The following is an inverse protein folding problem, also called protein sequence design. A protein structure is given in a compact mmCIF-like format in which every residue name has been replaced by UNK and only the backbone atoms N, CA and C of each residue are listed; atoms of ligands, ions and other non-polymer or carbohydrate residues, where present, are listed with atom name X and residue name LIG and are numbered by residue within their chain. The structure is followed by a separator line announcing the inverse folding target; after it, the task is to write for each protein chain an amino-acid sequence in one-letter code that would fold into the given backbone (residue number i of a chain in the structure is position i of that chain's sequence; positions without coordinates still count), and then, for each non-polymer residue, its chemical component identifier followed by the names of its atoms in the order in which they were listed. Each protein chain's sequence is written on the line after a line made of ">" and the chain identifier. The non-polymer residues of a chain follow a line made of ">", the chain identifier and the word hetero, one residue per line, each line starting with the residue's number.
data_IF_732092242971
#
_entry.id   IF_732092242971
#
_cell.length_a   1.000
_cell.length_b   1.000
_cell.length_c   1.000
_cell.angle_alpha   90.00
_cell.angle_beta   90.00
_cell.angle_gamma   90.00
#
_symmetry.space_group_name_H-M   'P 1'
#
loop_
_entity.id
_entity.type
_entity.pdbx_description
1 polymer ?
#
# COMPACT_ATOMS: atom_id res chain seq x y z
N UNK A 1 -14.67 9.09 30.27
CA UNK A 1 -12.70 8.88 29.89
C UNK A 1 -12.21 9.53 28.67
N UNK A 2 -12.10 10.61 27.77
CA UNK A 2 -11.96 10.46 26.63
C UNK A 2 -10.53 9.67 26.53
N UNK A 3 -10.69 8.51 24.95
CA UNK A 3 -9.53 7.97 24.82
C UNK A 3 -9.03 9.25 24.03
N UNK A 4 -8.10 10.01 23.88
CA UNK A 4 -7.12 11.00 23.42
C UNK A 4 -6.52 9.57 22.31
N UNK A 5 -7.36 9.68 21.20
CA UNK A 5 -5.92 8.61 20.09
C UNK A 5 -4.63 9.47 19.81
N UNK A 6 -4.02 8.94 20.75
CA UNK A 6 -2.28 9.70 20.53
C UNK A 6 -1.80 8.43 19.68
N UNK A 7 -1.98 8.58 18.25
CA UNK A 7 -1.60 7.83 17.34
C UNK A 7 0.58 8.54 17.35
N UNK A 8 0.64 7.26 18.15
CA UNK A 8 2.27 7.20 18.28
C UNK A 8 3.34 7.55 16.89
N UNK A 9 4.23 8.47 16.58
CA UNK A 9 4.38 8.57 15.35
C UNK A 9 5.37 7.46 15.44
N UNK A 10 5.91 7.13 15.98
CA UNK A 10 6.91 5.80 15.94
C UNK A 10 6.56 4.54 15.31
N UNK A 11 5.52 4.47 15.89
CA UNK A 11 4.21 2.63 15.81
C UNK A 11 3.87 3.19 14.26
N UNK A 12 3.14 4.45 13.93
CA UNK A 12 2.91 5.00 12.63
C UNK A 12 3.95 4.43 11.34
N UNK A 13 5.41 5.36 11.91
CA UNK A 13 6.29 5.16 10.94
C UNK A 13 6.67 3.49 10.44
N UNK A 14 7.05 2.70 11.70
CA UNK A 14 7.56 1.36 11.51
C UNK A 14 6.09 0.56 10.61
N UNK A 15 4.90 0.85 11.06
CA UNK A 15 3.68 0.37 10.39
C UNK A 15 3.62 0.48 8.58
N UNK A 16 4.49 2.04 8.60
CA UNK A 16 4.54 2.52 7.20
C UNK A 16 6.13 2.35 6.60
N UNK A 17 6.75 1.36 7.23
CA UNK A 17 8.12 0.65 6.70
C UNK A 17 7.40 -0.32 6.15
N UNK A 18 6.88 -0.84 7.19
CA UNK A 18 6.52 -2.36 7.01
C UNK A 18 5.43 -2.72 5.71
N UNK A 19 4.11 -1.99 5.23
CA UNK A 19 3.39 -1.75 4.37
C UNK A 19 4.06 -1.25 3.49
N UNK A 20 5.51 -0.44 3.02
CA UNK A 20 5.95 -0.58 1.91
C UNK A 20 7.33 -1.74 1.41
N UNK A 21 7.60 -2.73 2.60
CA UNK A 21 8.42 -3.69 2.40
C UNK A 21 7.41 -4.53 2.01
N UNK A 22 5.59 -4.75 2.09
CA UNK A 22 4.79 -5.75 1.74
C UNK A 22 4.90 -5.77 0.02
N UNK A 23 4.25 -4.36 -0.14
CA UNK A 23 4.66 -4.09 -1.37
C UNK A 23 5.49 -4.11 -2.44
N UNK A 24 6.71 -4.18 -1.99
CA UNK A 24 8.33 -4.73 -2.58
C UNK A 24 8.10 -6.25 -2.56
N UNK A 25 7.87 -7.05 -1.66
CA UNK A 25 8.11 -8.43 -1.66
C UNK A 25 6.60 -8.88 -2.51
N UNK A 26 5.25 -8.36 -2.68
CA UNK A 26 4.50 -8.46 -3.55
C UNK A 26 5.25 -8.62 -5.25
N UNK A 27 5.52 -7.19 -5.52
CA UNK A 27 6.53 -7.15 -7.03
C UNK A 27 7.49 -7.82 -6.95
N UNK A 28 8.21 -8.84 -6.42
CA UNK A 28 9.07 -9.65 -6.52
C UNK A 28 8.81 -10.80 -7.04
N UNK A 29 7.95 -11.35 -6.13
CA UNK A 29 6.97 -12.49 -6.01
C UNK A 29 6.18 -12.48 -7.23
N UNK A 30 5.77 -11.85 -7.62
CA UNK A 30 4.77 -12.13 -8.90
C UNK A 30 6.15 -11.57 -10.00
N UNK A 31 7.48 -10.83 -10.24
CA UNK A 31 8.60 -11.00 -10.80
C UNK A 31 8.94 -12.56 -11.17
N UNK A 32 9.50 -13.44 -9.87
CA UNK A 32 9.87 -14.60 -10.10
C UNK A 32 8.58 -15.60 -10.48
N UNK A 33 7.59 -15.48 -10.04
CA UNK A 33 6.66 -16.32 -10.86
C UNK A 33 6.95 -16.28 -11.71
N UNK A 34 6.37 -15.25 -12.64
CA UNK A 34 6.46 -14.83 -14.08
C UNK A 34 7.78 -15.35 -14.97
N UNK A 35 8.89 -15.29 -14.67
CA UNK A 35 9.97 -16.16 -14.64
C UNK A 35 10.15 -17.25 -14.76
N UNK A 36 9.89 -18.25 -13.32
CA UNK A 36 9.41 -19.58 -13.29
C UNK A 36 8.47 -20.30 -14.45
N UNK A 37 7.35 -19.49 -14.92
CA UNK A 37 6.15 -19.86 -15.77
C UNK A 37 7.18 -19.82 -17.03
N UNK A 38 8.09 -18.79 -17.41
CA UNK A 38 8.34 -18.87 -18.94
C UNK A 38 9.10 -20.08 -19.18
N UNK A 39 10.09 -20.76 -18.38
CA UNK A 39 10.81 -22.03 -17.96
C UNK A 39 10.26 -22.88 -18.43
N UNK A 40 8.48 -22.82 -18.49
CA UNK A 40 7.91 -24.27 -18.65
C UNK A 40 7.14 -24.28 -19.87
N UNK A 41 7.92 -22.99 -21.09
CA UNK A 41 7.45 -23.04 -22.28
C UNK A 41 7.18 -23.96 -23.29
N UNK A 42 8.25 -25.23 -23.14
CA UNK A 42 8.23 -25.96 -24.29
C UNK A 42 7.70 -27.55 -23.33
N UNK A 43 7.32 -27.09 -22.02
CA UNK A 43 6.47 -28.62 -21.65
C UNK A 43 5.18 -29.56 -22.45
N UNK A 44 4.40 -28.76 -23.39
CA UNK A 44 3.71 -29.62 -23.97
C UNK A 44 4.52 -30.23 -25.46
N UNK A 45 5.61 -30.04 -25.59
CA UNK A 45 5.98 -30.23 -26.95
C UNK A 45 6.23 -29.69 -27.29
N UNK A 46 7.39 -29.34 -29.03
CA UNK A 46 7.29 -28.22 -29.89
C UNK A 46 6.33 -28.36 -31.20
N UNK A 47 6.66 -29.70 -31.85
CA UNK A 47 6.22 -29.85 -33.07
C UNK A 47 4.92 -31.23 -33.34
N UNK A 48 5.17 -32.09 -31.86
CA UNK A 48 4.91 -34.00 -32.30
C UNK A 48 2.82 -33.15 -32.45
N UNK A 49 2.40 -34.44 -32.54
CA UNK A 49 1.00 -34.37 -32.41
C UNK A 49 0.30 -33.78 -31.75
N UNK A 50 0.86 -34.14 -30.67
CA UNK A 50 0.50 -34.18 -29.04
C UNK A 50 0.04 -32.64 -28.61
N UNK A 51 1.88 -32.32 -28.99
CA UNK A 51 1.80 -30.77 -28.87
C UNK A 51 0.63 -29.44 -29.75
N UNK A 52 0.81 -30.06 -30.83
CA UNK A 52 -0.21 -29.65 -32.02
C UNK A 52 -1.68 -29.16 -30.81
N UNK A 53 -1.86 -30.48 -30.19
CA UNK A 53 -3.35 -30.18 -29.38
C UNK A 53 -3.70 -29.50 -28.44
N UNK A 54 -2.62 -29.58 -27.42
CA UNK A 54 -2.25 -29.43 -26.56
C UNK A 54 -1.80 -27.79 -26.42
N UNK A 55 -0.59 -27.51 -27.04
CA UNK A 55 -0.42 -26.07 -26.69
C UNK A 55 -1.79 -25.09 -26.94
N UNK A 56 -2.29 -24.94 -27.68
CA UNK A 56 -3.50 -23.89 -27.86
C UNK A 56 -4.31 -24.10 -26.08
N UNK A 57 -4.35 -24.71 -25.90
CA UNK A 57 -5.35 -24.73 -24.11
C UNK A 57 -4.00 -24.64 -23.39
N UNK A 58 -2.88 -24.64 -23.09
CA UNK A 58 -1.93 -24.25 -22.25
C UNK A 58 -1.52 -22.84 -22.13
N UNK A 59 -1.22 -22.21 -23.71
CA UNK A 59 -1.25 -20.91 -23.72
C UNK A 59 -2.89 -19.93 -23.05
N UNK A 60 -3.77 -20.38 -23.29
CA UNK A 60 -4.56 -19.55 -22.48
C UNK A 60 -4.80 -19.84 -21.12
N UNK A 61 -4.49 -21.33 -20.63
CA UNK A 61 -4.19 -21.30 -19.09
C UNK A 61 -3.27 -20.90 -18.62
N UNK A 62 -1.93 -20.24 -18.89
CA UNK A 62 -0.79 -19.60 -18.74
C UNK A 62 -0.63 -18.45 -18.73
N UNK A 63 -1.87 -17.68 -19.90
CA UNK A 63 -2.47 -15.99 -19.92
C UNK A 63 -2.86 -16.52 -18.64
N UNK A 64 -4.00 -16.77 -18.39
CA UNK A 64 -4.87 -16.50 -17.38
C UNK A 64 -4.74 -16.68 -16.21
N UNK A 65 -3.09 -17.64 -15.74
CA UNK A 65 -2.71 -17.85 -14.51
C UNK A 65 -1.74 -16.86 -14.40
N UNK A 66 -1.17 -15.94 -15.61
CA UNK A 66 -0.05 -14.72 -15.23
C UNK A 66 -0.94 -13.53 -15.34
N UNK A 67 -2.19 -13.20 -15.73
CA UNK A 67 -3.06 -12.16 -15.60
C UNK A 67 -3.64 -12.61 -14.17
N UNK A 68 -4.02 -13.44 -13.19
CA UNK A 68 -4.53 -13.90 -12.11
C UNK A 68 -3.03 -13.56 -11.05
N UNK A 69 -2.01 -14.10 -11.16
CA UNK A 69 -0.86 -13.63 -10.63
C UNK A 69 -0.36 -11.53 -10.85
N UNK A 70 -0.70 -11.16 -12.04
CA UNK A 70 -0.60 -9.76 -11.49
C UNK A 70 -2.04 -8.88 -10.87
N UNK A 71 -2.82 -9.69 -11.44
CA UNK A 71 -4.20 -9.05 -10.29
C UNK A 71 -4.03 -9.29 -8.86
N UNK A 72 -3.44 -10.49 -8.36
CA UNK A 72 -3.46 -10.54 -6.78
C UNK A 72 -2.16 -9.61 -6.85
N UNK A 73 -0.83 -9.18 -6.90
CA UNK A 73 0.00 -8.51 -6.94
C UNK A 73 -0.69 -6.88 -6.92
N UNK A 74 -1.73 -6.69 -7.65
CA UNK A 74 -1.98 -5.17 -7.73
C UNK A 74 -2.85 -4.87 -7.05
N UNK A 75 -4.11 -5.80 -6.48
CA UNK A 75 -4.68 -6.12 -5.19
C UNK A 75 -4.12 -6.00 -4.10
N UNK A 76 -2.53 -6.01 -3.72
CA UNK A 76 -1.82 -6.17 -2.14
C UNK A 76 -1.26 -4.80 -2.16
N UNK A 77 -0.67 -4.67 -3.72
CA UNK A 77 0.08 -3.15 -3.85
C UNK A 77 -1.13 -2.16 -3.33
N UNK A 78 -2.40 -2.43 -3.71
CA UNK A 78 -3.20 -1.35 -4.06
C UNK A 78 -4.03 -0.69 -2.67
N UNK A 79 -4.02 -2.26 -1.74
CA UNK A 79 -4.47 -2.31 -0.70
C UNK A 79 -3.31 -1.46 0.55
N UNK A 80 -2.41 -1.83 0.34
CA UNK A 80 -0.47 -0.74 0.80
C UNK A 80 -1.37 0.68 0.77
N UNK A 81 -1.13 0.69 -1.03
CA UNK A 81 -0.50 2.60 -0.55
C UNK A 81 -2.07 3.13 -0.40
N UNK A 82 -3.07 2.07 -0.43
CA UNK A 82 -4.57 2.94 0.37
C UNK A 82 -4.50 3.14 1.76
N UNK A 83 -3.65 2.27 2.08
CA UNK A 83 -3.41 2.12 3.60
C UNK A 83 -2.69 3.74 4.01
N UNK A 84 -0.94 3.33 3.18
CA UNK A 84 -0.10 4.42 3.37
C UNK A 84 -0.74 6.14 3.58
N UNK A 85 -2.03 6.20 2.73
CA UNK A 85 -2.55 7.82 2.09
C UNK A 85 -3.54 7.81 3.24
N UNK A 86 -3.82 6.89 3.48
CA UNK A 86 -5.25 7.04 4.68
C UNK A 86 -4.01 7.43 6.21
N UNK A 87 -3.24 6.89 6.16
CA UNK A 87 -1.98 7.30 7.70
C UNK A 87 -1.82 8.63 6.97
N UNK A 88 -1.20 9.65 6.03
CA UNK A 88 -1.00 10.52 5.26
C UNK A 88 -1.96 11.74 5.87
N UNK A 89 -3.04 11.13 5.57
CA UNK A 89 -4.39 11.99 5.42
C UNK A 89 -4.25 12.15 7.10
N UNK A 90 -4.55 11.32 7.89
CA UNK A 90 -4.59 11.31 9.49
C UNK A 90 -3.55 12.06 9.82
N UNK A 91 -2.26 12.13 9.75
CA UNK A 91 -1.06 12.94 10.17
C UNK A 91 -1.48 14.58 9.85
N UNK A 92 -1.78 15.03 8.37
CA UNK A 92 -2.30 16.42 8.03
C UNK A 92 -3.30 16.88 8.98
N UNK A 93 -4.55 15.77 9.46
CA UNK A 93 -5.41 16.58 10.51
C UNK A 93 -5.12 16.53 11.16
N UNK A 94 -4.19 15.78 12.00
CA UNK A 94 -3.71 16.43 13.40
C UNK A 94 -3.04 17.11 13.44
N UNK A 95 -1.99 18.15 12.45
CA UNK A 95 -1.39 18.67 12.61
C UNK A 95 -1.66 19.98 12.06
N UNK A 96 -2.84 20.43 10.98
CA UNK A 96 -3.82 20.90 11.38
C UNK A 96 -4.76 21.25 12.62
N UNK A 97 -5.34 20.61 13.31
CA UNK A 97 -5.97 20.16 14.51
C UNK A 97 -4.99 21.12 15.37
N UNK A 98 -3.88 20.93 15.30
CA UNK A 98 -3.25 21.53 16.58
C UNK A 98 -2.26 22.64 16.16
N UNK A 99 -2.27 22.99 15.03
CA UNK A 99 -2.35 24.55 14.95
C UNK A 99 -3.55 25.46 14.77
N UNK A 100 -4.56 24.76 14.77
CA UNK A 100 -5.97 25.50 15.09
C UNK A 100 -5.87 25.43 16.80
N UNK A 101 -5.64 24.90 16.94
CA UNK A 101 -5.31 24.55 19.07
C UNK A 101 -4.33 25.68 19.36
N UNK A 102 -3.26 25.98 18.27
CA UNK A 102 -2.14 27.13 18.70
C UNK A 102 -2.84 28.35 18.56
N UNK A 103 -3.80 28.53 17.43
CA UNK A 103 -4.09 29.85 16.87
C UNK A 103 -5.07 30.46 18.08
N UNK A 104 -6.28 29.55 18.58
CA UNK A 104 -6.92 30.03 19.59
C UNK A 104 -6.40 30.21 20.82
N UNK A 105 -5.57 29.37 21.26
CA UNK A 105 -4.57 29.68 22.38
C UNK A 105 -3.87 30.96 22.45
N UNK A 106 -3.60 31.41 21.93
CA UNK A 106 -2.33 32.43 21.30
C UNK A 106 -3.50 33.72 21.40
N UNK A 107 -4.94 33.89 20.96
CA UNK A 107 -5.78 34.92 20.89
C UNK A 107 -6.23 34.96 22.48
N UNK A 108 -6.88 34.14 23.09
CA UNK A 108 -6.69 33.76 24.56
C UNK A 108 -5.67 34.46 25.23
N UNK A 109 -4.34 34.12 24.99
CA UNK A 109 -3.49 34.87 25.98
C UNK A 109 -3.46 36.47 25.97
N UNK A 110 -3.82 36.72 24.21
CA UNK A 110 -3.76 38.30 24.03
C UNK A 110 -4.99 38.82 24.45
N UNK A 111 -5.88 38.24 24.56
CA UNK A 111 -7.25 39.09 25.38
C UNK A 111 -6.91 38.72 26.96
N UNK A 112 -6.40 37.78 27.41
CA UNK A 112 -6.13 37.97 28.40
C UNK A 112 -4.75 38.78 29.09
N UNK A 113 -3.91 39.26 28.04
CA UNK A 113 -2.82 39.96 28.48
C UNK A 113 -3.41 41.64 28.39
N UNK A 114 -4.34 41.98 27.76
CA UNK A 114 -4.98 43.31 27.45
C UNK A 114 -5.53 43.61 28.84
N UNK A 115 -5.68 42.62 29.68
CA UNK A 115 -7.08 43.33 30.63
C UNK A 115 -5.96 43.70 32.33
N UNK A 116 -4.74 43.30 32.03
CA UNK A 116 -3.80 43.92 33.44
C UNK A 116 -3.39 45.28 32.75
N UNK A 117 -3.65 45.73 32.43
CA UNK A 117 -2.99 47.66 31.82
C UNK A 117 -4.26 48.70 32.41
N UNK A 118 -4.71 48.82 33.74
CA UNK A 118 -5.25 50.01 34.24
C UNK A 118 -5.00 50.29 35.52
#
# INVERSE_FOLDING_TARGET
>A
MSDRYFADPNRIQAGTRQLEAIAEIAHAMAADFLDEVSDTVTWPGVSDDFAKKVRPQEQEERQATKDTCLAIRDAVVGITEGTLENVQTMKTLRNRALEDISKQSSRISDVNGGHARH
#
